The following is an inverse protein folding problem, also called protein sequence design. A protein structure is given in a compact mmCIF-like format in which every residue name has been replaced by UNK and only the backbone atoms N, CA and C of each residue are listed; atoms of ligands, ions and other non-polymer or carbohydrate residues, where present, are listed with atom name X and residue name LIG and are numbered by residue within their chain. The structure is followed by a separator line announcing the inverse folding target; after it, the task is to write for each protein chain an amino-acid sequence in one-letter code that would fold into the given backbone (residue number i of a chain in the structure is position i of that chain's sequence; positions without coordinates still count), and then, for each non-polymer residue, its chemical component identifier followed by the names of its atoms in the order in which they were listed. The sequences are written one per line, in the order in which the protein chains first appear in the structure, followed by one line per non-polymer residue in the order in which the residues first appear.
data_IF_914664512314
#
_entry.id   IF_914664512314
#
_cell.length_a   1.000
_cell.length_b   1.000
_cell.length_c   1.000
_cell.angle_alpha   90.00
_cell.angle_beta   90.00
_cell.angle_gamma   90.00
#
_symmetry.space_group_name_H-M   'P 1'
#
loop_
_entity.id
_entity.type
_entity.pdbx_description
1 polymer ?
#
# COMPACT_ATOMS: atom_id res chain seq x y z
N UNK A 1 0.03 -6.65 -3.82
CA UNK A 1 1.72 -5.69 -4.09
C UNK A 1 2.03 -5.33 -5.01
N UNK A 2 1.97 -5.53 -6.10
CA UNK A 2 2.60 -4.60 -8.09
C UNK A 2 1.56 -3.12 -7.49
N UNK A 3 0.40 -3.27 -7.47
CA UNK A 3 -0.84 -2.25 -7.64
C UNK A 3 -0.28 -1.43 -6.18
N UNK A 4 -0.73 -2.08 -5.17
CA UNK A 4 -0.34 -1.02 -3.65
C UNK A 4 0.93 -0.43 -4.15
N UNK A 5 1.96 -0.68 -4.31
CA UNK A 5 3.21 -0.56 -3.95
C UNK A 5 3.39 0.72 -5.49
N UNK A 6 2.61 0.77 -7.22
CA UNK A 6 2.67 1.95 -7.76
C UNK A 6 1.79 3.12 -7.19
N UNK A 7 0.41 2.47 -6.49
CA UNK A 7 -0.32 2.88 -5.82
C UNK A 7 0.42 4.29 -4.34
N UNK A 8 1.01 3.57 -3.51
CA UNK A 8 2.08 4.21 -2.42
C UNK A 8 3.18 5.30 -3.82
N UNK A 9 3.94 4.49 -4.37
CA UNK A 9 4.54 5.72 -5.08
C UNK A 9 4.35 7.01 -6.02
N UNK A 10 3.07 6.76 -6.72
CA UNK A 10 1.95 8.09 -6.85
C UNK A 10 1.57 9.09 -6.13
N UNK A 11 1.18 8.34 -4.46
CA UNK A 11 0.69 9.02 -3.89
C UNK A 11 1.77 10.43 -3.22
N UNK A 12 3.22 10.03 -3.10
CA UNK A 12 4.12 10.59 -3.04
C UNK A 12 4.66 11.60 -4.13
N UNK A 13 4.69 10.91 -5.08
CA UNK A 13 4.99 12.04 -6.27
C UNK A 13 3.62 13.41 -6.18
N UNK A 14 2.48 12.87 -5.91
CA UNK A 14 1.48 13.87 -5.80
C UNK A 14 2.15 14.34 -4.43
N UNK A 15 2.15 14.31 -2.97
CA UNK A 15 2.18 15.13 -1.94
C UNK A 15 3.59 15.51 -1.52
N UNK A 16 4.79 14.89 -2.52
CA UNK A 16 6.00 16.17 -2.17
C UNK A 16 6.57 15.99 -3.58
N UNK A 17 6.93 17.21 -3.59
CA UNK A 17 7.04 17.81 -5.04
C UNK A 17 8.74 18.44 -4.90
N UNK A 18 9.37 17.87 -3.76
CA UNK A 18 10.97 18.84 -3.69
C UNK A 18 11.65 17.00 -3.61
N UNK A 19 12.37 16.60 -4.48
CA UNK A 19 12.66 15.65 -5.23
C UNK A 19 13.99 15.51 -3.88
N UNK A 20 14.73 15.55 -3.42
CA UNK A 20 15.51 15.86 -2.38
C UNK A 20 15.19 15.66 -1.19
N UNK A 21 13.16 15.49 -0.64
CA UNK A 21 12.74 14.81 0.16
C UNK A 21 12.24 13.69 -0.19
N UNK A 22 11.75 13.66 -1.90
CA UNK A 22 11.46 12.43 -1.74
C UNK A 22 12.93 11.05 -1.75
N UNK A 23 14.19 11.63 -2.17
CA UNK A 23 15.01 10.85 -1.69
C UNK A 23 15.50 10.79 -0.24
N UNK A 24 15.16 11.27 0.18
CA UNK A 24 15.35 11.49 2.10
C UNK A 24 14.33 10.31 2.54
N UNK A 25 13.24 10.30 2.07
CA UNK A 25 12.05 9.36 2.42
C UNK A 25 12.46 8.06 1.93
N UNK A 26 12.87 7.71 0.82
CA UNK A 26 13.41 6.77 -0.14
C UNK A 26 14.62 5.87 0.90
N UNK A 27 15.46 6.98 1.82
CA UNK A 27 16.26 6.13 2.73
C UNK A 27 15.52 5.60 3.87
N UNK A 28 14.74 5.83 4.21
CA UNK A 28 13.80 5.59 5.32
C UNK A 28 12.95 4.38 5.79
N UNK A 29 13.04 3.85 4.44
CA UNK A 29 12.57 2.47 4.20
C UNK A 29 11.53 2.24 3.29
N UNK A 30 11.30 3.57 2.18
CA UNK A 30 10.28 3.73 1.46
C UNK A 30 10.72 2.94 0.40
N UNK A 31 11.95 3.21 0.14
CA UNK A 31 12.41 2.77 -1.08
C UNK A 31 12.35 0.69 -1.22
N UNK A 32 12.06 0.13 -0.15
CA UNK A 32 12.06 -1.26 0.29
C UNK A 32 10.08 -1.75 -0.34
N UNK A 33 9.78 -0.46 0.32
CA UNK A 33 8.15 -0.47 0.12
C UNK A 33 7.84 -0.18 -1.30
N UNK A 34 8.13 0.62 -1.94
CA UNK A 34 8.33 1.18 -3.67
C UNK A 34 8.85 0.14 -4.51
N UNK A 35 9.89 -0.85 -3.86
CA UNK A 35 10.37 -1.42 -5.07
C UNK A 35 9.88 -2.00 -6.34
N UNK A 36 8.65 -2.59 -6.39
CA UNK A 36 8.00 -3.24 -6.84
C UNK A 36 7.28 -2.02 -8.14
N UNK A 37 7.62 -0.84 -7.53
CA UNK A 37 6.83 0.72 -8.43
C UNK A 37 8.21 0.77 -10.04
N UNK A 38 9.16 -0.05 -9.46
CA UNK A 38 9.81 0.61 -10.76
C UNK A 38 9.61 -0.60 -11.69
N UNK A 39 8.98 -1.18 -11.31
CA UNK A 39 8.43 -2.60 -12.66
C UNK A 39 8.06 -2.16 -13.82
N UNK A 40 8.41 -3.02 -15.37
CA UNK A 40 7.99 -2.18 -16.24
C UNK A 40 6.32 -2.63 -16.63
N UNK A 41 5.53 -1.25 -16.78
CA UNK A 41 4.21 -1.27 -17.28
C UNK A 41 3.76 -1.93 -18.52
N UNK A 42 4.75 -2.58 -19.12
CA UNK A 42 4.56 -3.31 -20.80
C UNK A 42 4.17 -5.07 -20.02
N UNK A 43 4.99 -5.17 -18.51
CA UNK A 43 5.23 -6.48 -18.21
C UNK A 43 3.66 -6.59 -17.56
N UNK A 44 3.58 -5.43 -16.55
CA UNK A 44 2.22 -5.97 -15.55
C UNK A 44 1.04 -5.57 -15.83
N UNK A 45 0.66 -4.72 -17.17
CA UNK A 45 -0.65 -4.18 -17.71
C UNK A 45 -1.29 -5.28 -18.33
N UNK A 46 -0.84 -5.98 -19.06
CA UNK A 46 -0.93 -7.51 -19.64
C UNK A 46 -1.75 -8.53 -18.82
N UNK A 47 -0.79 -8.71 -17.38
CA UNK A 47 -0.85 -9.18 -16.37
C UNK A 47 -2.26 -8.98 -15.44
N UNK A 48 -2.31 -7.55 -14.98
CA UNK A 48 -3.69 -6.77 -14.63
C UNK A 48 -4.79 -7.41 -15.51
N UNK A 49 -4.89 -6.98 -17.09
CA UNK A 49 -5.56 -7.29 -17.48
C UNK A 49 -6.42 -8.75 -17.48
N UNK A 50 -5.76 -9.51 -17.82
CA UNK A 50 -5.48 -11.38 -18.07
C UNK A 50 -6.10 -11.75 -16.36
N UNK A 51 -6.04 -11.17 -15.35
CA UNK A 51 -6.45 -11.49 -14.28
C UNK A 51 -7.70 -10.23 -13.99
N UNK A 52 -8.09 -9.29 -14.29
CA UNK A 52 -8.78 -8.10 -14.25
C UNK A 52 -9.82 -8.44 -12.69
N UNK A 53 -10.44 -9.13 -12.71
CA UNK A 53 -11.91 -9.67 -11.64
C UNK A 53 -11.53 -10.37 -10.41
N UNK A 54 -10.38 -10.80 -9.92
CA UNK A 54 -9.74 -11.39 -8.87
C UNK A 54 -8.74 -10.41 -8.30
N UNK A 55 -7.92 -8.94 -9.34
CA UNK A 55 -7.48 -8.27 -8.92
C UNK A 55 -8.37 -6.93 -8.43
N UNK A 56 -9.62 -7.39 -9.03
CA UNK A 56 -10.53 -6.03 -8.66
C UNK A 56 -11.21 -6.20 -7.08
N UNK A 57 -11.63 -7.79 -6.93
CA UNK A 57 -11.91 -8.16 -5.60
C UNK A 57 -11.48 -8.07 -4.35
N UNK A 58 -9.52 -8.02 -4.46
CA UNK A 58 -8.50 -8.37 -3.75
C UNK A 58 -8.20 -6.43 -3.62
N UNK A 59 -8.13 -5.60 -4.61
CA UNK A 59 -7.85 -4.22 -4.44
C UNK A 59 -9.19 -3.56 -3.70
N UNK A 60 -10.53 -3.78 -3.78
CA UNK A 60 -11.88 -3.53 -3.12
C UNK A 60 -11.64 -3.83 -1.63
N UNK A 61 -11.31 -5.23 -1.11
CA UNK A 61 -11.07 -5.29 0.17
C UNK A 61 -9.95 -4.40 0.57
N UNK A 62 -8.96 -4.03 -0.11
CA UNK A 62 -7.92 -3.13 0.23
C UNK A 62 -8.09 -1.71 0.54
N UNK A 63 -9.08 -1.21 -0.37
CA UNK A 63 -9.93 -0.17 -0.22
C UNK A 63 -10.52 0.14 1.12
N UNK A 64 -11.35 -0.86 1.79
CA UNK A 64 -11.86 -1.04 2.43
C UNK A 64 -11.01 -0.82 3.65
N UNK A 65 -10.06 -1.68 4.04
CA UNK A 65 -9.82 -2.32 4.91
C UNK A 65 -8.69 -0.60 5.41
N UNK A 66 -8.37 0.30 4.46
CA UNK A 66 -7.57 1.64 4.46
C UNK A 66 -8.37 2.20 4.45
N UNK A 67 -9.89 2.25 4.20
CA UNK A 67 -10.61 2.99 4.72
C UNK A 67 -11.42 3.48 6.09
N UNK A 68 -11.03 2.13 6.52
CA UNK A 68 -11.32 1.45 7.78
C UNK A 68 -9.83 2.68 9.04
N UNK A 69 -9.02 2.10 8.74
CA UNK A 69 -7.93 2.69 9.37
C UNK A 69 -8.17 4.27 9.28
N UNK A 70 -8.32 5.29 8.44
CA UNK A 70 -8.34 6.11 7.77
C UNK A 70 -9.94 6.48 8.64
N UNK A 71 -11.33 6.09 9.20
CA UNK A 71 -12.00 6.15 9.95
C UNK A 71 -11.91 6.35 11.60
N UNK A 72 -10.97 4.94 11.63
CA UNK A 72 -10.48 5.24 13.10
C UNK A 72 -9.98 6.74 13.38
N UNK A 73 -8.89 6.86 12.56
CA UNK A 73 -7.79 8.33 12.95
C UNK A 73 -8.92 9.89 12.98
N UNK A 74 -9.97 9.77 12.29
CA UNK A 74 -10.70 10.62 11.95
C UNK A 74 -11.64 10.58 13.51
N UNK A 75 -12.18 9.64 13.82
CA UNK A 75 -12.97 9.18 15.41
C UNK A 75 -12.08 9.27 16.61
N UNK A 76 -10.29 9.59 16.23
CA UNK A 76 -9.94 9.10 17.60
C UNK A 76 -9.60 8.00 18.21
N UNK A 77 -10.41 6.93 17.70
CA UNK A 77 -10.99 5.60 17.66
C UNK A 77 -9.27 4.74 18.16
N UNK A 78 -8.40 5.14 19.08
CA UNK A 78 -7.17 4.12 18.84
C UNK A 78 -7.65 3.23 19.29
N UNK A 79 -7.84 2.36 20.01
CA UNK A 79 -8.41 1.66 20.87
C UNK A 79 -8.32 0.15 20.02
N UNK A 80 -9.75 0.58 18.81
CA UNK A 80 -9.85 -0.70 17.49
C UNK A 80 -8.58 0.08 16.75
N UNK A 81 -7.64 0.68 16.71
CA UNK A 81 -6.53 1.52 15.76
C UNK A 81 -5.73 0.38 16.32
N UNK A 82 -5.16 0.10 17.63
CA UNK A 82 -4.62 -0.85 17.98
C UNK A 82 -4.91 -2.25 17.90
N UNK A 83 -6.26 -2.82 18.10
CA UNK A 83 -6.72 -4.29 17.97
C UNK A 83 -6.45 -4.54 16.38
N UNK A 84 -6.84 -3.47 15.20
CA UNK A 84 -6.49 -3.98 13.77
C UNK A 84 -4.85 -3.78 13.72
N UNK A 85 -4.17 -3.49 14.17
CA UNK A 85 -2.22 -3.40 14.11
C UNK A 85 -2.49 -4.55 14.62
N UNK A 86 -2.79 -5.23 15.62
CA UNK A 86 -2.26 -6.08 16.34
C UNK A 86 -3.00 -7.64 15.50
N UNK A 87 -4.00 -7.16 14.82
CA UNK A 87 -4.61 -8.58 14.28
C UNK A 87 -3.50 -8.92 12.38
N UNK A 88 -3.25 -7.59 12.35
CA UNK A 88 -2.03 -7.60 11.47
C UNK A 88 -0.98 -8.30 11.81
N UNK A 89 -0.04 -8.21 12.72
CA UNK A 89 0.93 -8.74 13.05
C UNK A 89 0.82 -10.31 13.42
N UNK A 90 -0.83 -11.02 13.31
CA UNK A 90 -0.51 -12.29 13.13
C UNK A 90 0.01 -12.58 11.85
N UNK A 91 -0.38 -12.50 10.69
CA UNK A 91 0.28 -12.18 9.34
C UNK A 91 1.39 -13.43 9.91
N UNK A 92 2.43 -12.75 11.08
CA UNK A 92 3.63 -13.62 11.33
C UNK A 92 3.38 -15.10 11.65
N UNK A 93 2.29 -15.34 12.41
CA UNK A 93 2.23 -16.39 12.39
C UNK A 93 2.17 -17.74 11.19
N UNK A 94 1.31 -17.46 10.17
CA UNK A 94 1.33 -17.87 8.58
C UNK A 94 2.45 -18.02 8.10
N UNK A 95 3.30 -16.93 7.86
CA UNK A 95 4.84 -16.77 7.32
C UNK A 95 5.61 -17.24 7.76
N UNK A 96 5.53 -18.59 8.15
CA UNK A 96 6.66 -19.44 9.17
C UNK A 96 7.98 -19.49 8.26
#
# INVERSE_FOLDING_TARGET
SHISSFALALTVLAKEKDEKRIFQLASGGFDSTVRLAKSSPDMWVPIFRQNRDNVLDVLDEHINVLSRFRSLLIKRDFDTFHELIDQANHIRKILK
#
